data_IF_806668384976
#
_entry.id   IF_806668384976
#
_cell.length_a   1.000
_cell.length_b   1.000
_cell.length_c   1.000
_cell.angle_alpha   90.00
_cell.angle_beta   90.00
_cell.angle_gamma   90.00
#
_symmetry.space_group_name_H-M   'P 1'
#
loop_
_entity.id
_entity.type
_entity.pdbx_description
1 polymer ?
#
# COMPACT_ATOMS: atom_id res chain seq x y z
N UNK A 1 -8.89 -38.32 -20.07
CA UNK A 1 -8.89 -38.37 -18.53
C UNK A 1 -7.96 -36.95 -17.94
N UNK A 2 -8.86 -35.66 -19.38
CA UNK A 2 -10.04 -34.76 -18.81
C UNK A 2 -9.38 -33.47 -17.80
N UNK A 3 -9.38 -32.67 -18.24
CA UNK A 3 -9.47 -31.28 -18.22
C UNK A 3 -8.97 -30.10 -19.20
N UNK A 4 -8.87 -29.71 -20.10
CA UNK A 4 -8.78 -28.44 -21.23
C UNK A 4 -9.97 -27.66 -20.87
N UNK A 5 -9.73 -26.72 -19.59
CA UNK A 5 -10.90 -25.53 -19.32
C UNK A 5 -10.27 -24.50 -20.25
N UNK A 6 -11.02 -24.38 -21.34
CA UNK A 6 -10.71 -23.41 -22.21
C UNK A 6 -11.99 -22.57 -21.74
N UNK A 7 -11.57 -21.22 -20.56
CA UNK A 7 -12.67 -20.24 -20.49
C UNK A 7 -13.43 -19.69 -21.81
N UNK A 8 -14.94 -20.87 -21.85
CA UNK A 8 -15.65 -19.79 -23.05
C UNK A 8 -15.70 -18.80 -22.33
N UNK A 9 -15.36 -17.05 -22.96
CA UNK A 9 -15.86 -15.67 -23.24
C UNK A 9 -17.51 -16.15 -23.35
N UNK A 10 -18.38 -15.71 -22.12
CA UNK A 10 -20.05 -15.49 -22.72
C UNK A 10 -19.59 -14.99 -24.08
N UNK A 11 -20.64 -15.71 -25.03
CA UNK A 11 -20.79 -15.06 -26.82
C UNK A 11 -20.97 -13.21 -26.11
N UNK A 12 -20.58 -12.30 -26.71
CA UNK A 12 -21.31 -11.10 -26.49
C UNK A 12 -22.85 -11.42 -27.45
N UNK A 13 -23.18 -10.77 -26.63
CA UNK A 13 -24.83 -10.35 -27.09
C UNK A 13 -24.52 -8.98 -27.91
N UNK A 14 -23.95 -9.35 -29.06
CA UNK A 14 -24.29 -8.71 -30.14
C UNK A 14 -25.52 -8.07 -30.73
N UNK A 15 -25.52 -7.16 -30.03
CA UNK A 15 -27.03 -6.59 -30.46
C UNK A 15 -26.46 -5.62 -31.70
N UNK A 16 -26.53 -5.65 -32.70
CA UNK A 16 -25.76 -5.29 -34.08
C UNK A 16 -26.47 -3.95 -33.90
N UNK A 17 -27.00 -3.58 -33.09
CA UNK A 17 -28.25 -1.72 -33.64
C UNK A 17 -28.36 -1.21 -32.29
N UNK A 18 -27.58 -1.13 -30.84
CA UNK A 18 -27.16 -0.34 -29.91
C UNK A 18 -26.62 0.64 -30.79
N UNK A 19 -27.27 1.74 -31.04
CA UNK A 19 -26.46 3.04 -31.45
C UNK A 19 -25.32 3.03 -30.62
N UNK A 20 -24.13 3.21 -31.53
CA UNK A 20 -22.81 3.94 -30.93
C UNK A 20 -22.70 5.38 -30.35
N UNK A 21 -23.44 5.41 -29.18
CA UNK A 21 -23.87 7.13 -28.54
C UNK A 21 -22.61 7.68 -28.40
N UNK A 22 -22.33 8.23 -29.07
CA UNK A 22 -21.12 9.57 -29.04
C UNK A 22 -20.48 9.55 -27.22
N UNK A 23 -19.65 9.78 -26.79
CA UNK A 23 -19.41 10.58 -25.81
C UNK A 23 -19.59 11.49 -25.40
N UNK A 24 -20.66 11.91 -24.37
CA UNK A 24 -20.83 13.07 -23.81
C UNK A 24 -19.88 13.88 -23.41
N UNK A 25 -20.43 14.81 -23.27
CA UNK A 25 -19.26 16.15 -22.87
C UNK A 25 -18.90 15.38 -21.38
N UNK A 26 -19.86 15.31 -20.33
CA UNK A 26 -19.73 14.91 -18.83
C UNK A 26 -18.59 13.30 -19.60
N UNK A 27 -19.02 12.47 -20.16
CA UNK A 27 -17.85 11.47 -20.42
C UNK A 27 -16.62 11.27 -20.43
N UNK A 28 -16.61 12.84 -21.35
CA UNK A 28 -14.91 13.25 -21.84
C UNK A 28 -14.59 14.04 -20.19
N UNK A 29 -15.45 14.75 -19.66
CA UNK A 29 -14.61 15.45 -18.14
C UNK A 29 -14.57 14.15 -17.64
N UNK A 30 -15.61 13.12 -16.82
CA UNK A 30 -15.21 12.40 -16.25
C UNK A 30 -13.91 11.62 -16.75
N UNK A 31 -13.69 11.05 -18.21
CA UNK A 31 -12.32 10.78 -18.24
C UNK A 31 -11.06 11.46 -18.11
N UNK A 32 -10.88 12.65 -18.59
CA UNK A 32 -10.06 13.43 -17.76
C UNK A 32 -9.58 13.83 -16.77
N UNK A 33 -10.52 13.74 -15.87
CA UNK A 33 -10.30 13.33 -14.30
C UNK A 33 -9.92 12.56 -13.82
N UNK A 34 -10.15 11.07 -14.14
CA UNK A 34 -9.82 10.08 -13.89
C UNK A 34 -8.33 9.70 -14.54
N UNK A 35 -8.47 10.01 -15.60
CA UNK A 35 -6.67 10.02 -15.71
C UNK A 35 -5.49 11.25 -15.01
N UNK A 36 -6.21 12.32 -14.78
CA UNK A 36 -4.83 13.27 -13.34
C UNK A 36 -5.31 12.09 -12.38
N UNK A 37 -6.37 11.42 -11.78
CA UNK A 37 -6.17 10.74 -10.78
C UNK A 37 -5.54 9.65 -10.93
N UNK A 38 -5.42 8.95 -11.86
CA UNK A 38 -4.66 7.76 -12.14
C UNK A 38 -2.78 8.21 -11.77
N UNK A 39 -2.91 9.60 -12.21
CA UNK A 39 -1.21 10.14 -12.83
C UNK A 39 -0.69 10.73 -11.63
N UNK A 40 -1.65 10.93 -10.81
CA UNK A 40 -1.08 11.88 -9.12
C UNK A 40 -1.57 11.44 -8.23
N UNK A 41 -2.57 10.34 -7.60
CA UNK A 41 -3.08 9.46 -6.58
C UNK A 41 -2.15 8.52 -6.56
N UNK A 42 -2.52 8.04 -7.48
CA UNK A 42 -1.99 6.01 -7.62
C UNK A 42 -0.63 6.23 -7.70
N UNK A 43 0.66 6.88 -8.34
CA UNK A 43 2.07 6.86 -8.35
C UNK A 43 2.27 7.10 -6.40
N UNK A 44 1.78 7.62 -5.61
CA UNK A 44 1.59 7.67 -4.18
C UNK A 44 0.98 6.55 -3.24
N UNK A 45 -0.03 5.99 -4.18
CA UNK A 45 -0.26 4.96 -3.01
C UNK A 45 0.86 3.42 -3.49
N UNK A 46 1.32 3.75 -4.57
CA UNK A 46 1.91 2.75 -5.27
C UNK A 46 3.28 2.75 -4.54
N UNK A 47 4.39 3.94 -3.99
CA UNK A 47 5.05 3.73 -3.67
C UNK A 47 4.82 4.08 -2.43
N UNK A 48 4.08 4.22 -1.76
CA UNK A 48 3.93 3.63 0.21
C UNK A 48 3.87 2.09 -0.12
N UNK A 49 3.16 1.26 -0.87
CA UNK A 49 2.83 -0.29 -1.28
C UNK A 49 4.00 -0.86 -1.25
N UNK A 50 5.03 -0.10 -2.33
CA UNK A 50 6.11 -0.35 -2.78
C UNK A 50 7.16 -0.64 -1.12
N UNK A 51 7.03 -0.08 -1.31
CA UNK A 51 8.27 0.16 0.48
C UNK A 51 7.43 -1.14 1.68
N UNK A 52 6.48 -1.07 1.57
CA UNK A 52 6.10 -2.41 2.27
C UNK A 52 6.06 -3.23 1.91
N UNK A 53 6.48 -3.73 0.65
CA UNK A 53 7.11 -4.63 0.14
C UNK A 53 8.58 -4.86 0.06
N UNK A 54 9.47 -4.17 -0.09
CA UNK A 54 10.74 -3.87 0.12
C UNK A 54 11.31 -4.14 1.26
N UNK A 55 10.51 -3.28 2.49
CA UNK A 55 10.78 -3.81 4.24
C UNK A 55 10.33 -5.14 4.21
N UNK A 56 9.15 -5.88 4.03
CA UNK A 56 9.19 -7.13 4.14
C UNK A 56 10.16 -8.56 3.75
N UNK A 57 10.68 -8.32 2.36
CA UNK A 57 11.97 -8.64 1.81
C UNK A 57 12.92 -8.45 2.62
N UNK A 58 13.48 -7.18 2.95
CA UNK A 58 14.63 -6.50 3.35
C UNK A 58 15.21 -7.42 5.05
N UNK A 59 14.24 -7.99 5.86
CA UNK A 59 14.70 -8.74 6.90
C UNK A 59 15.01 -10.08 6.69
N UNK A 60 15.23 -10.49 5.69
CA UNK A 60 15.40 -11.92 5.06
C UNK A 60 17.03 -12.14 4.76
N UNK A 61 17.09 -10.45 4.32
CA UNK A 61 18.86 -9.99 4.11
C UNK A 61 19.71 -9.75 5.51
N UNK A 62 18.69 -9.42 6.67
CA UNK A 62 19.37 -8.94 7.72
C UNK A 62 19.31 -10.50 8.91
N UNK A 63 19.11 -11.60 8.23
CA UNK A 63 18.80 -12.59 8.83
C UNK A 63 20.37 -13.65 9.63
N UNK A 64 21.17 -13.46 8.18
CA UNK A 64 22.49 -14.16 8.97
C UNK A 64 23.28 -13.14 9.48
N UNK A 65 23.73 -11.65 9.13
CA UNK A 65 24.15 -10.92 10.10
C UNK A 65 23.33 -10.55 12.22
N UNK A 66 22.10 -10.38 11.77
CA UNK A 66 21.25 -10.94 12.68
C UNK A 66 21.46 -11.81 14.01
N UNK A 67 21.93 -13.15 13.10
CA UNK A 67 22.38 -13.86 13.68
C UNK A 67 23.63 -14.04 14.25
N UNK A 68 24.95 -13.65 13.76
CA UNK A 68 26.15 -13.36 13.78
C UNK A 68 26.34 -12.63 14.99
N UNK A 69 25.73 -11.13 15.12
CA UNK A 69 26.31 -9.75 15.67
C UNK A 69 25.19 -9.82 16.62
N UNK A 70 24.13 -11.02 17.05
CA UNK A 70 22.94 -10.41 17.70
C UNK A 70 22.59 -11.99 18.82
N UNK A 71 23.45 -12.88 17.95
CA UNK A 71 23.01 -14.48 18.33
C UNK A 71 21.32 -14.79 18.11
N UNK A 72 20.85 -14.12 17.17
CA UNK A 72 18.89 -14.69 16.92
C UNK A 72 19.12 -15.85 16.55
N UNK A 73 18.62 -16.96 17.24
CA UNK A 73 18.92 -18.35 16.66
C UNK A 73 17.70 -18.54 15.05
N UNK A 74 17.98 -19.20 14.38
CA UNK A 74 17.51 -19.45 12.87
C UNK A 74 15.37 -19.76 13.64
N UNK A 75 15.19 -20.48 14.45
CA UNK A 75 14.47 -20.68 15.14
C UNK A 75 13.89 -19.48 15.78
N UNK A 76 14.30 -18.41 16.47
CA UNK A 76 13.86 -17.07 16.97
C UNK A 76 13.11 -16.19 15.97
N UNK A 77 14.26 -16.32 14.84
CA UNK A 77 14.07 -15.67 13.48
C UNK A 77 12.87 -16.00 12.76
N UNK A 78 12.73 -17.19 12.60
CA UNK A 78 11.02 -17.93 11.97
C UNK A 78 9.99 -17.25 13.14
N UNK A 79 10.31 -17.77 14.65
CA UNK A 79 9.01 -17.08 15.03
C UNK A 79 8.98 -15.81 15.08
N UNK A 80 9.82 -14.63 15.21
CA UNK A 80 9.17 -13.33 14.71
C UNK A 80 9.08 -12.97 13.45
N UNK A 81 9.08 -13.47 12.22
CA UNK A 81 8.52 -13.67 11.46
C UNK A 81 7.42 -14.24 11.29
N UNK A 82 6.60 -15.23 11.72
CA UNK A 82 5.31 -15.50 11.91
C UNK A 82 4.48 -14.66 12.99
N UNK A 83 4.56 -13.94 13.94
CA UNK A 83 4.37 -12.99 14.95
C UNK A 83 4.30 -12.10 14.34
N UNK A 84 5.11 -11.45 13.34
CA UNK A 84 4.29 -10.54 12.50
C UNK A 84 3.17 -10.96 11.78
N UNK A 85 3.16 -11.45 11.22
CA UNK A 85 1.55 -12.19 10.24
C UNK A 85 0.65 -12.20 11.27
N UNK A 86 0.70 -12.86 12.10
CA UNK A 86 -0.27 -13.19 13.28
C UNK A 86 -0.96 -11.88 13.49
N UNK A 87 0.01 -10.58 14.34
CA UNK A 87 -0.33 -9.26 14.46
C UNK A 87 -1.14 -8.85 13.70
N UNK A 88 -0.65 -8.97 12.34
CA UNK A 88 -1.13 -8.35 10.91
C UNK A 88 -2.66 -8.85 10.14
N UNK A 89 -2.61 -10.08 10.84
CA UNK A 89 -3.91 -10.84 10.72
C UNK A 89 -5.08 -10.23 12.17
N UNK A 90 -4.43 -10.18 12.89
CA UNK A 90 -5.56 -10.58 14.27
C UNK A 90 -5.94 -8.79 14.38
N UNK A 91 -5.15 -7.74 13.70
CA UNK A 91 -5.33 -6.30 13.64
C UNK A 91 -6.21 -5.44 12.51
N UNK A 92 -6.46 -6.36 11.36
CA UNK A 92 -6.80 -6.04 10.43
C UNK A 92 -8.02 -5.34 10.42
N UNK A 93 -8.94 -6.13 10.81
CA UNK A 93 -10.34 -5.90 11.32
C UNK A 93 -10.01 -4.66 12.07
N UNK A 94 -9.45 -4.37 13.19
CA UNK A 94 -10.00 -3.26 14.04
C UNK A 94 -9.22 -2.08 13.56
N UNK A 95 -7.66 -2.24 12.15
CA UNK A 95 -7.38 -0.97 11.51
C UNK A 95 -8.05 -0.26 10.83
N UNK A 96 -9.22 -1.43 10.23
CA UNK A 96 -9.62 -0.72 9.00
C UNK A 96 -11.15 -0.12 10.21
N UNK A 97 -11.84 -0.42 11.29
CA UNK A 97 -12.62 0.21 11.97
C UNK A 97 -11.69 1.43 12.46
N UNK A 98 -10.84 1.83 12.89
CA UNK A 98 -10.46 3.10 12.75
C UNK A 98 -10.33 3.73 12.13
N UNK A 99 -9.94 2.93 10.66
CA UNK A 99 -9.70 4.18 9.24
C UNK A 99 -11.23 4.54 9.01
N UNK A 100 -12.37 3.58 9.13
CA UNK A 100 -13.37 4.71 8.75
C UNK A 100 -13.67 5.45 9.54
N UNK A 101 -13.18 5.98 10.90
CA UNK A 101 -13.32 6.88 11.30
C UNK A 101 -12.87 8.36 11.26
N UNK A 102 -11.64 7.66 11.17
CA UNK A 102 -10.00 8.71 10.83
C UNK A 102 -10.06 9.58 9.39
N UNK A 103 -10.37 8.69 8.45
CA UNK A 103 -10.21 8.85 6.99
C UNK A 103 -8.90 8.01 6.42
N UNK A 104 -9.07 7.84 5.42
CA UNK A 104 -7.66 7.05 4.54
C UNK A 104 -6.43 7.75 4.74
N UNK A 105 -6.96 9.55 4.32
CA UNK A 105 -5.54 10.19 4.14
C UNK A 105 -4.70 9.89 5.54
N UNK A 106 -5.48 10.45 6.80
CA UNK A 106 -5.25 10.33 7.80
C UNK A 106 -4.05 9.12 8.54
N UNK A 107 -4.91 8.16 8.28
CA UNK A 107 -4.72 6.55 8.66
C UNK A 107 -3.23 6.07 7.54
N UNK A 108 -3.10 6.52 6.58
CA UNK A 108 -1.64 6.07 5.89
C UNK A 108 -0.90 6.30 6.65
N UNK A 109 -1.04 7.96 6.50
CA UNK A 109 0.08 9.19 6.97
C UNK A 109 0.48 7.96 8.34
N UNK A 110 -0.46 8.19 9.44
CA UNK A 110 -0.35 7.33 10.74
C UNK A 110 0.29 5.98 10.70
N UNK A 111 -0.07 5.20 9.37
CA UNK A 111 0.76 3.92 9.36
C UNK A 111 1.94 4.14 9.07
N UNK A 112 2.26 5.07 8.12
CA UNK A 112 4.05 5.39 7.46
C UNK A 112 4.86 5.71 7.74
N UNK A 113 4.16 6.47 8.95
CA UNK A 113 4.80 7.29 10.46
C UNK A 113 5.27 5.97 11.37
N UNK A 114 4.41 5.44 11.84
CA UNK A 114 4.33 4.37 13.25
C UNK A 114 5.23 3.18 12.23
N UNK A 115 5.22 3.06 11.70
CA UNK A 115 5.68 1.26 10.89
C UNK A 115 7.20 2.34 9.96
N UNK A 116 7.43 3.53 10.00
CA UNK A 116 8.77 3.90 9.79
C UNK A 116 9.44 3.70 11.11
N UNK A 117 8.94 4.56 11.73
CA UNK A 117 9.46 4.66 12.87
C UNK A 117 10.12 3.55 13.64
N UNK A 118 9.09 2.11 13.54
CA UNK A 118 9.60 0.92 14.44
C UNK A 118 10.53 0.14 13.19
N UNK A 119 10.31 0.68 12.50
CA UNK A 119 11.67 0.10 10.73
C UNK A 119 12.78 0.53 11.49
N UNK A 120 13.03 1.88 11.87
CA UNK A 120 14.36 2.25 12.43
C UNK A 120 14.46 2.14 13.68
N UNK A 121 13.72 1.38 14.42
CA UNK A 121 13.73 0.91 15.92
C UNK A 121 14.76 -0.26 15.92
N UNK A 122 14.58 -1.39 14.62
CA UNK A 122 14.84 -2.49 14.28
C UNK A 122 16.54 -2.50 14.38
N UNK A 123 17.21 -1.31 13.93
CA UNK A 123 18.42 -0.94 14.29
C UNK A 123 19.35 -1.13 15.41
N UNK A 124 18.05 -0.91 16.29
CA UNK A 124 18.29 -1.07 17.82
C UNK A 124 18.69 -2.75 18.29
N UNK A 125 18.04 -3.74 17.43
CA UNK A 125 17.70 -5.01 18.02
C UNK A 125 18.86 -5.41 18.80
N UNK A 126 18.64 -5.86 19.71
CA UNK A 126 19.68 -6.63 21.19
C UNK A 126 19.72 -7.73 21.22
N UNK A 127 18.58 -8.11 21.46
CA UNK A 127 17.59 -9.63 21.84
C UNK A 127 16.54 -10.59 21.25
N UNK A 128 16.64 -11.24 21.55
CA UNK A 128 15.39 -11.92 20.66
C UNK A 128 13.74 -11.60 21.18
N UNK A 129 13.55 -10.96 22.58
CA UNK A 129 12.93 -10.89 22.89
C UNK A 129 12.61 -9.35 22.17
N UNK A 130 13.58 -8.51 22.10
CA UNK A 130 13.13 -7.27 21.61
C UNK A 130 12.57 -6.97 19.89
N UNK A 131 13.35 -8.29 19.48
CA UNK A 131 13.43 -8.27 17.67
C UNK A 131 11.51 -9.08 17.88
N UNK A 132 11.06 -10.08 18.72
CA UNK A 132 9.52 -10.36 18.68
C UNK A 132 8.49 -9.06 19.25
N UNK A 133 9.12 -8.28 19.75
CA UNK A 133 8.37 -7.10 20.49
C UNK A 133 8.31 -6.06 18.97
N UNK A 134 9.10 -6.27 18.34
CA UNK A 134 9.01 -4.86 17.23
C UNK A 134 8.49 -5.46 15.89
N UNK A 135 8.69 -6.74 16.01
CA UNK A 135 7.81 -7.49 14.60
C UNK A 135 6.69 -7.52 14.83
N UNK A 136 5.81 -8.11 16.05
CA UNK A 136 4.66 -7.84 16.54
C UNK A 136 4.24 -6.19 16.46
N UNK A 137 5.21 -5.56 16.49
CA UNK A 137 4.82 -3.67 16.36
C UNK A 137 5.06 -3.87 14.95
N UNK A 138 5.54 -4.03 14.27
CA UNK A 138 5.50 -3.96 12.70
C UNK A 138 4.53 -4.14 11.71
N UNK A 139 4.05 -5.76 12.26
CA UNK A 139 2.80 -6.36 12.05
C UNK A 139 1.39 -5.72 12.13
N UNK A 140 1.33 -5.03 13.57
CA UNK A 140 0.22 -4.30 13.86
C UNK A 140 -0.17 -3.05 13.04
N UNK A 141 1.18 -2.30 12.73
CA UNK A 141 1.33 -0.99 12.53
C UNK A 141 0.83 -1.08 10.57
N UNK A 142 1.55 -2.06 10.06
CA UNK A 142 0.84 -2.20 8.67
C UNK A 142 0.15 -3.05 8.30
N UNK A 143 -0.93 -3.55 9.59
CA UNK A 143 -1.98 -4.08 9.00
C UNK A 143 -2.93 -3.81 8.09
N UNK A 144 -3.69 -2.37 8.07
CA UNK A 144 -4.38 -1.54 7.86
C UNK A 144 -4.01 -0.70 6.66
N UNK A 145 -2.93 -0.99 5.62
CA UNK A 145 -2.15 -0.01 4.88
C UNK A 145 -2.82 -0.76 3.74
N UNK A 146 -3.21 -1.92 3.11
CA UNK A 146 -3.79 -2.35 1.81
C UNK A 146 -5.37 -2.15 2.01
N UNK A 147 -6.12 -2.03 2.82
CA UNK A 147 -7.44 -1.69 3.02
C UNK A 147 -7.45 -0.85 3.01
N UNK A 148 -6.44 0.44 3.30
CA UNK A 148 -6.76 1.71 3.10
C UNK A 148 -6.55 2.47 1.87
N UNK A 149 -5.77 1.56 1.34
CA UNK A 149 -5.28 1.94 -0.12
C UNK A 149 -6.64 1.59 -1.36
N UNK A 150 -7.48 0.74 -0.39
CA UNK A 150 -8.89 0.02 -1.24
C UNK A 150 -9.71 1.12 -1.22
N UNK A 151 -9.86 1.59 0.01
CA UNK A 151 -10.88 2.02 0.34
C UNK A 151 -10.87 3.87 -0.13
N UNK A 152 -9.33 3.92 -0.61
CA UNK A 152 -8.85 5.13 -1.25
C UNK A 152 -9.63 5.63 -2.57
N UNK A 153 -9.01 3.98 -3.59
CA UNK A 153 -9.52 4.10 -4.44
C UNK A 153 -11.30 4.12 -4.46
N UNK A 154 -11.87 2.98 -3.77
CA UNK A 154 -13.10 3.07 -3.98
C UNK A 154 -14.33 4.05 -3.82
N UNK A 155 -13.43 5.47 -3.59
CA UNK A 155 -13.76 6.56 -3.03
C UNK A 155 -13.59 7.72 -4.26
N UNK A 156 -12.37 7.11 -4.98
CA UNK A 156 -11.92 8.28 -5.92
C UNK A 156 -12.20 7.77 -7.67
N UNK A 157 -12.62 6.32 -7.60
CA UNK A 157 -12.74 5.58 -8.88
C UNK A 157 -13.88 5.11 -9.06
N UNK A 158 -14.93 5.25 -10.35
CA UNK A 158 -15.28 4.17 -10.69
C UNK A 158 -15.21 2.81 -10.76
N UNK A 159 -16.48 2.33 -10.72
CA UNK A 159 -16.39 1.19 -10.63
C UNK A 159 -15.61 -0.04 -11.49
N UNK A 160 -15.61 0.54 -12.77
CA UNK A 160 -15.49 0.37 -13.90
C UNK A 160 -13.30 0.58 -14.12
N UNK A 161 -13.30 1.45 -13.30
CA UNK A 161 -12.06 1.93 -13.50
C UNK A 161 -11.00 1.21 -12.09
N UNK A 162 -11.77 0.80 -10.90
CA UNK A 162 -11.03 0.65 -9.86
C UNK A 162 -10.05 -0.65 -10.28
N UNK A 163 -10.50 -1.57 -11.00
CA UNK A 163 -9.63 -2.79 -11.22
C UNK A 163 -7.96 -2.34 -11.55
N UNK A 164 -7.90 -1.29 -12.62
CA UNK A 164 -7.00 -1.22 -13.20
C UNK A 164 -6.53 0.22 -11.97
N UNK A 165 -6.96 0.73 -10.93
CA UNK A 165 -5.85 1.40 -10.21
C UNK A 165 -5.38 0.38 -9.45
N UNK A 166 -6.09 -0.83 -9.01
CA UNK A 166 -5.59 -1.66 -7.94
C UNK A 166 -4.28 -2.22 -8.52
N UNK A 167 -4.38 -2.52 -9.96
CA UNK A 167 -3.55 -3.48 -10.70
C UNK A 167 -2.12 -2.76 -10.48
N UNK A 168 -2.11 -1.30 -10.69
CA UNK A 168 -0.80 -0.32 -10.87
C UNK A 168 -0.57 -0.54 -9.30
N UNK A 169 -1.06 -0.52 -8.29
CA UNK A 169 -0.84 -0.17 -6.95
C UNK A 169 -0.03 -2.05 -6.62
N UNK A 170 -0.65 -2.59 -7.36
CA UNK A 170 -0.37 -4.52 -7.15
C UNK A 170 0.70 -4.23 -7.67
N UNK A 171 1.47 -4.12 -8.77
CA UNK A 171 2.45 -3.82 -9.79
C UNK A 171 3.45 -3.71 -9.29
N UNK A 172 3.29 -2.39 -8.44
CA UNK A 172 4.43 -1.77 -7.57
C UNK A 172 4.77 -2.40 -6.35
N UNK A 173 3.99 -3.45 -5.54
CA UNK A 173 4.27 -4.85 -5.04
C UNK A 173 5.28 -5.89 -5.17
N UNK A 174 5.36 -6.27 -6.66
CA UNK A 174 6.05 -7.00 -7.47
C UNK A 174 7.42 -6.13 -7.66
N UNK A 175 7.26 -4.85 -7.58
CA UNK A 175 8.36 -4.47 -7.92
C UNK A 175 9.15 -4.23 -6.69
N UNK A 176 8.37 -4.02 -5.81
CA UNK A 176 8.97 -4.33 -4.57
C UNK A 176 9.79 -5.81 -3.65
N UNK A 177 9.16 -6.65 -4.15
CA UNK A 177 9.69 -8.00 -4.13
C UNK A 177 11.18 -8.25 -4.99
N UNK A 178 10.73 -7.49 -6.31
CA UNK A 178 12.21 -7.90 -6.79
C UNK A 178 13.24 -7.11 -6.97
N UNK A 179 13.17 -5.67 -6.66
CA UNK A 179 14.17 -4.72 -5.95
C UNK A 179 14.35 -4.80 -4.52
N UNK A 180 13.74 -5.41 -3.73
CA UNK A 180 13.90 -5.19 -2.23
C UNK A 180 15.50 -6.01 -1.80
N UNK A 181 15.83 -7.24 -2.43
CA UNK A 181 16.75 -8.11 -2.35
C UNK A 181 18.38 -7.38 -3.04
N UNK A 182 18.20 -6.62 -4.08
CA UNK A 182 19.21 -5.59 -4.73
C UNK A 182 19.47 -4.90 -3.86
N UNK A 183 18.33 -3.63 -3.10
CA UNK A 183 17.96 -2.57 -2.71
C UNK A 183 18.69 -3.24 -1.11
N UNK A 184 18.30 -4.33 -0.86
CA UNK A 184 18.76 -4.17 0.45
C UNK A 184 20.65 -4.74 0.75
N UNK A 185 20.81 -5.15 0.09
CA UNK A 185 22.17 -5.51 -0.61
C UNK A 185 22.70 -4.49 -0.85
N UNK A 186 22.80 -3.48 -1.65
CA UNK A 186 23.18 -2.57 -1.58
C UNK A 186 23.76 -1.61 -0.17
N UNK A 187 22.62 -1.50 0.09
CA UNK A 187 22.71 -0.88 1.72
C UNK A 187 23.27 -1.77 3.08
N UNK A 188 23.16 -2.93 2.74
CA UNK A 188 24.18 -4.05 3.80
C UNK A 188 25.74 -3.55 3.14
N UNK A 189 25.87 -3.34 2.05
CA UNK A 189 27.27 -2.67 1.11
C UNK A 189 28.20 -1.68 2.81
N UNK A 190 27.03 -0.54 3.71
CA UNK A 190 27.55 0.43 4.06
C UNK A 190 28.18 0.02 5.53
N UNK A 191 28.34 -1.46 5.31
CA UNK A 191 29.11 -1.94 6.93
C UNK A 191 30.34 -1.31 7.27
N UNK A 192 30.37 -1.25 8.29
CA UNK A 192 31.27 -0.30 9.15
C UNK A 192 31.45 0.99 8.88
N UNK A 193 30.47 1.79 8.28
CA UNK A 193 30.14 3.22 7.92
C UNK A 193 29.57 4.07 9.36
N UNK A 194 30.33 4.70 10.18
CA UNK A 194 29.75 5.57 11.25
C UNK A 194 29.96 4.30 12.50
N UNK A 195 30.69 2.87 12.60
CA UNK A 195 30.48 2.24 13.33
C UNK A 195 29.29 1.65 13.33
N UNK A 196 28.50 1.30 12.30
CA UNK A 196 27.01 0.31 12.16
C UNK A 196 27.00 -0.50 11.41
N UNK A 197 26.69 -1.83 11.82
CA UNK A 197 26.70 -2.79 10.97
C UNK A 197 25.61 -2.67 10.34
N UNK A 198 25.96 -3.09 8.51
CA UNK A 198 25.08 -3.24 7.36
C UNK A 198 23.31 -3.24 7.29
N UNK A 199 23.02 -4.09 8.55
CA UNK A 199 21.77 -4.35 8.07
C UNK A 199 21.26 -2.93 9.43
N UNK A 200 21.84 -2.60 10.25
CA UNK A 200 21.69 -1.10 11.09
C UNK A 200 21.06 -0.08 10.08
N UNK A 201 22.00 0.34 9.14
CA UNK A 201 21.73 1.13 7.88
C UNK A 201 21.01 0.55 7.29
N UNK A 202 20.37 -0.49 6.88
CA UNK A 202 19.23 -0.85 5.74
C UNK A 202 17.98 -0.59 6.53
N UNK A 203 17.97 -1.05 7.57
CA UNK A 203 16.67 -0.39 8.39
C UNK A 203 16.21 0.90 8.75
N UNK A 204 17.46 1.42 9.13
CA UNK A 204 17.74 3.27 9.31
C UNK A 204 17.21 3.87 7.97
N UNK A 205 17.65 3.71 6.97
CA UNK A 205 17.56 4.35 5.68
C UNK A 205 16.36 4.11 5.35
N UNK A 206 16.00 2.55 5.16
CA UNK A 206 14.37 2.51 4.90
C UNK A 206 13.29 3.01 5.65
N UNK A 207 13.42 2.82 7.02
CA UNK A 207 12.37 3.22 7.96
C UNK A 207 11.98 4.44 8.01
N UNK A 208 13.75 5.75 7.67
CA UNK A 208 13.90 7.93 7.50
C UNK A 208 13.02 7.37 6.31
N UNK A 209 13.34 6.85 5.09
CA UNK A 209 12.39 6.98 3.48
C UNK A 209 11.32 6.96 4.13
N UNK A 210 10.77 5.85 4.56
CA UNK A 210 9.09 5.50 4.97
C UNK A 210 8.27 6.48 5.53
N UNK A 211 9.10 6.80 6.70
CA UNK A 211 8.97 8.37 7.63
C UNK A 211 8.58 9.57 6.74
N UNK A 212 9.71 10.10 6.51
CA UNK A 212 9.78 11.43 5.11
C UNK A 212 8.93 10.99 4.52
N UNK A 213 8.49 9.66 3.56
CA UNK A 213 6.62 9.74 2.32
C UNK A 213 6.09 9.67 3.31
N UNK A 214 5.44 9.37 4.65
CA UNK A 214 4.39 9.45 5.45
C UNK A 214 4.40 10.73 5.98
N UNK A 215 5.30 12.06 6.15
CA UNK A 215 5.38 13.39 6.16
C UNK A 215 4.94 13.96 5.05
N UNK A 216 5.32 13.51 3.40
CA UNK A 216 4.95 13.94 2.69
C UNK A 216 3.41 13.57 2.02
N UNK A 217 2.58 12.58 2.86
CA UNK A 217 1.18 12.16 2.20
C UNK A 217 0.48 12.68 2.82
N UNK A 218 0.34 13.72 4.12
CA UNK A 218 -0.09 14.86 5.11
C UNK A 218 -0.25 15.99 3.44
N UNK A 219 0.75 16.11 3.05
CA UNK A 219 0.08 17.08 1.59
C UNK A 219 -0.37 16.66 -0.20
N UNK A 220 0.65 15.56 -0.06
CA UNK A 220 0.40 14.99 -1.26
C UNK A 220 -0.93 14.19 -1.13
N UNK A 221 -2.05 13.46 -0.38
CA UNK A 221 -2.52 12.81 -0.73
C UNK A 221 -3.86 13.24 -0.08
N UNK A 222 -4.76 14.01 -0.98
CA UNK A 222 -6.40 14.60 -0.83
C UNK A 222 -7.42 13.11 -0.18
N UNK A 223 -8.09 13.41 0.37
CA UNK A 223 -9.13 12.63 0.95
C UNK A 223 -9.89 12.35 0.17
N UNK A 224 -10.49 13.41 -0.68
CA UNK A 224 -11.49 13.07 -1.60
C UNK A 224 -11.32 14.12 -2.71
N UNK A 225 -11.43 13.90 -4.27
CA UNK A 225 -11.65 14.39 -5.34
C UNK A 225 -11.97 15.79 -5.31
N UNK A 226 -12.76 16.76 -4.49
CA UNK A 226 -13.19 18.03 -4.05
C UNK A 226 -11.73 18.60 -3.35
N UNK A 227 -10.77 17.74 -2.29
CA UNK A 227 -10.05 18.58 -2.07
C UNK A 227 -8.69 18.41 -2.76
N UNK A 228 -9.02 17.87 -4.13
CA UNK A 228 -7.24 17.86 -4.58
C UNK A 228 -7.46 19.22 -5.22
N UNK A 229 -6.23 20.13 -4.88
CA UNK A 229 -5.82 20.96 -5.58
C UNK A 229 -5.59 21.14 -7.48
N UNK A 230 -5.69 20.37 -7.69
CA UNK A 230 -5.03 19.97 -9.24
C UNK A 230 -6.77 19.67 -9.94
N UNK A 231 -7.46 19.16 -9.55
CA UNK A 231 -8.86 19.16 -10.21
C UNK A 231 -10.02 20.45 -10.44
N UNK A 232 -10.38 20.68 -11.38
CA UNK A 232 -11.21 21.52 -11.95
C UNK A 232 -12.57 21.16 -10.80
N UNK A 233 -13.22 21.70 -10.79
CA UNK A 233 -14.84 22.08 -9.75
C UNK A 233 -15.75 20.73 -10.34
N UNK A 234 -15.63 20.77 -11.91
CA UNK A 234 -16.73 19.69 -12.99
C UNK A 234 -15.86 18.48 -12.23
N UNK A 235 -14.67 18.84 -12.95
CA UNK A 235 -14.09 17.11 -12.67
C UNK A 235 -14.08 15.94 -11.79
N UNK A 236 -13.57 17.09 -10.07
CA UNK A 236 -13.76 16.48 -9.23
C UNK A 236 -15.56 16.29 -8.70
N UNK A 237 -16.05 16.97 -9.33
CA UNK A 237 -18.20 16.72 -9.09
C UNK A 237 -18.25 14.98 -9.52
N UNK A 238 -17.44 15.30 -11.00
CA UNK A 238 -17.28 13.68 -12.01
C UNK A 238 -16.85 12.90 -11.46
N UNK A 239 -15.48 12.90 -10.67
CA UNK A 239 -15.17 11.42 -10.23
C UNK A 239 -15.96 10.91 -8.56
N UNK A 240 -16.45 11.88 -8.00
CA UNK A 240 -17.50 11.74 -7.15
C UNK A 240 -19.01 10.93 -7.46
N UNK A 241 -19.72 11.56 -8.54
CA UNK A 241 -21.16 11.00 -8.79
C UNK A 241 -20.38 9.81 -9.05
N UNK A 242 -19.32 9.39 -9.98
CA UNK A 242 -19.15 8.18 -10.63
C UNK A 242 -18.59 7.25 -9.74
N UNK A 243 -18.25 7.46 -8.79
CA UNK A 243 -17.67 6.53 -7.21
C UNK A 243 -18.85 5.92 -6.45
N UNK A 244 -20.04 7.57 -6.40
CA UNK A 244 -21.35 6.84 -5.82
C UNK A 244 -21.95 5.99 -6.68
N UNK A 245 -21.91 5.92 -8.02
CA UNK A 245 -23.33 5.23 -8.65
C UNK A 245 -22.63 3.76 -8.51
N UNK A 246 -21.57 3.64 -8.66
CA UNK A 246 -21.58 2.18 -8.17
C UNK A 246 -21.86 1.56 -6.61
N UNK A 247 -22.63 2.12 -6.12
CA UNK A 247 -22.83 1.53 -4.81
C UNK A 247 -24.10 1.97 -5.17
N UNK A 248 -25.17 0.57 -4.81
CA UNK A 248 -26.30 -0.01 -5.06
C UNK A 248 -27.07 0.30 -3.75
N UNK A 249 -27.81 1.55 -3.11
CA UNK A 249 -28.92 1.53 -2.16
C UNK A 249 -28.15 3.04 -0.65
N UNK A 250 -27.42 3.29 -1.00
CA UNK A 250 -27.41 4.26 0.20
C UNK A 250 -28.23 5.73 -0.31
N UNK A 251 -29.40 5.60 -0.16
CA UNK A 251 -30.62 6.72 -0.09
C UNK A 251 -30.30 7.38 1.32
N UNK A 252 -30.14 8.81 1.33
CA UNK A 252 -30.23 9.22 2.70
C UNK A 252 -31.40 9.23 3.71
N UNK A 253 -31.33 8.72 4.88
CA UNK A 253 -32.66 8.57 5.40
C UNK A 253 -32.45 10.02 5.99
N UNK A 254 -33.64 10.41 5.85
CA UNK A 254 -34.57 11.33 6.45
C UNK A 254 -34.48 11.92 7.41
#
# INVERSE_FOLDING_TARGET
MTMAIISARPASSDHPDAPDIPPTPADHVHRRATRKAMLRLIPVLAIIYFMSYVDRTNIAMAKTQLQADVGISVAAFGLGAGLFFIAYACLQVPANLIMYRLGARRWITVIALLWGSVTVAMMFVSSEVMFYGLRIALGAFEAGLYPAILFMVTRWFAQKDRATAIGYVQAASCLGVILGAPLGGFLMGFHGVAGLHGWQWMFLIEGVATVLIGLTLIRLLPDRPREARWLGPQEAAALEDASRAGTPGMRPRR
#
